data_IF_318673665711
#
_entry.id   IF_318673665711
#
_cell.length_a   1.000
_cell.length_b   1.000
_cell.length_c   1.000
_cell.angle_alpha   90.00
_cell.angle_beta   90.00
_cell.angle_gamma   90.00
#
_symmetry.space_group_name_H-M   'P 1'
#
loop_
_entity.id
_entity.type
_entity.pdbx_description
1 polymer ?
#
# COMPACT_ATOMS: atom_id res chain seq x y z
N UNK A 1 11.79 -38.91 12.04
CA UNK A 1 11.11 -37.84 11.70
C UNK A 1 11.62 -37.99 9.94
N UNK A 2 10.97 -38.02 9.59
CA UNK A 2 10.72 -37.53 7.97
C UNK A 2 11.03 -36.13 7.52
N UNK A 3 12.06 -35.86 7.04
CA UNK A 3 12.54 -34.46 6.65
C UNK A 3 11.75 -33.86 5.56
N UNK A 4 11.88 -32.45 5.26
CA UNK A 4 10.58 -31.79 4.69
C UNK A 4 11.46 -31.70 3.47
N UNK A 5 10.35 -31.61 2.24
CA UNK A 5 10.63 -31.40 1.10
C UNK A 5 11.34 -29.94 0.71
N UNK A 6 12.82 -30.24 -0.02
CA UNK A 6 13.11 -28.94 -0.51
C UNK A 6 12.35 -28.37 -1.56
N UNK A 7 12.58 -27.29 -1.39
CA UNK A 7 12.00 -26.09 -2.36
C UNK A 7 12.14 -25.95 -3.56
N UNK A 8 11.19 -26.57 -4.40
CA UNK A 8 11.26 -26.13 -5.88
C UNK A 8 11.26 -24.33 -6.32
N UNK A 9 12.79 -24.02 -6.65
CA UNK A 9 12.27 -22.95 -7.43
C UNK A 9 12.06 -22.61 -8.19
N UNK A 10 11.01 -22.30 -8.79
CA UNK A 10 10.29 -21.90 -9.95
C UNK A 10 11.18 -20.85 -10.60
N UNK A 11 11.88 -20.87 -12.08
CA UNK A 11 12.29 -20.32 -12.77
C UNK A 11 11.39 -18.97 -12.92
N UNK A 12 11.65 -17.45 -12.45
CA UNK A 12 10.95 -16.71 -12.97
C UNK A 12 11.42 -16.07 -14.00
N UNK A 13 10.99 -16.30 -15.28
CA UNK A 13 11.30 -15.96 -17.03
C UNK A 13 10.54 -14.62 -16.62
N UNK A 14 11.16 -13.31 -17.13
CA UNK A 14 10.33 -11.84 -17.21
C UNK A 14 10.28 -12.29 -18.64
N UNK A 15 9.41 -11.47 -19.10
CA UNK A 15 8.79 -11.43 -20.28
C UNK A 15 8.72 -10.13 -20.65
N UNK A 16 9.46 -9.98 -22.04
CA UNK A 16 9.29 -8.13 -22.14
C UNK A 16 8.53 -7.87 -22.56
N UNK A 17 7.76 -6.62 -21.79
CA UNK A 17 6.74 -5.99 -22.44
C UNK A 17 5.36 -5.13 -21.76
N UNK A 18 5.95 -5.90 -20.32
CA UNK A 18 4.09 -5.09 -19.85
C UNK A 18 4.73 -4.19 -19.06
N UNK A 19 3.50 -2.80 -19.47
CA UNK A 19 3.83 -2.23 -18.45
C UNK A 19 3.01 -2.24 -16.78
N UNK A 20 3.36 -1.39 -15.82
CA UNK A 20 2.82 -1.52 -14.48
C UNK A 20 2.03 -0.46 -14.31
N UNK A 21 0.49 -0.93 -13.97
CA UNK A 21 -0.69 0.07 -14.44
C UNK A 21 -1.37 -0.13 -12.63
N UNK A 22 -1.29 1.43 -12.14
CA UNK A 22 -1.51 1.50 -10.39
C UNK A 22 -3.25 2.41 -11.29
N UNK A 23 -4.21 1.67 -10.26
CA UNK A 23 -5.35 2.02 -9.91
C UNK A 23 -5.34 2.75 -8.51
N UNK A 24 -5.66 4.07 -8.73
CA UNK A 24 -6.21 4.75 -7.02
C UNK A 24 -7.46 3.78 -6.56
N UNK A 25 -7.63 3.27 -5.76
CA UNK A 25 -8.74 2.65 -5.12
C UNK A 25 -9.00 3.32 -3.95
N UNK A 26 -8.72 3.91 -3.33
CA UNK A 26 -8.71 4.96 -2.08
C UNK A 26 -7.72 5.97 -1.85
N UNK A 27 -7.67 7.38 -2.05
CA UNK A 27 -7.07 8.64 -1.82
C UNK A 27 -7.09 9.06 -0.16
N UNK A 28 -8.05 8.89 0.56
CA UNK A 28 -8.22 9.41 1.37
C UNK A 28 -7.71 9.21 3.05
N UNK A 29 -7.66 10.00 4.04
CA UNK A 29 -7.19 9.74 5.29
C UNK A 29 -8.25 8.95 5.98
N UNK A 30 -7.70 9.16 7.01
CA UNK A 30 -8.60 7.83 8.47
C UNK A 30 -10.04 8.48 8.37
N UNK A 31 -10.21 9.12 7.93
CA UNK A 31 -11.81 9.71 8.71
C UNK A 31 -12.59 10.26 7.31
N UNK A 32 -12.25 9.90 6.38
CA UNK A 32 -12.71 9.72 4.53
C UNK A 32 -12.68 11.81 4.14
N UNK A 33 -12.06 12.52 4.47
CA UNK A 33 -12.46 13.44 4.10
C UNK A 33 -12.70 14.01 2.64
N UNK A 34 -13.37 14.54 1.92
CA UNK A 34 -13.87 14.61 1.19
C UNK A 34 -14.51 13.68 0.19
N UNK A 35 -15.61 13.02 1.03
CA UNK A 35 -15.86 11.17 0.47
C UNK A 35 -14.94 10.52 0.42
N UNK A 36 -13.69 10.47 0.34
CA UNK A 36 -12.82 9.32 -0.57
C UNK A 36 -12.86 8.17 0.33
N UNK A 37 -12.41 7.44 -0.01
CA UNK A 37 -12.08 5.87 0.26
C UNK A 37 -10.79 5.91 1.14
N UNK A 38 -10.60 5.37 2.27
CA UNK A 38 -9.43 5.13 2.80
C UNK A 38 -8.36 4.57 1.78
N UNK A 39 -7.03 4.64 2.29
CA UNK A 39 -5.58 4.40 1.19
C UNK A 39 -6.12 3.23 0.88
N UNK A 40 -5.78 2.86 -0.50
CA UNK A 40 -5.69 1.99 -0.81
C UNK A 40 -5.25 1.80 -2.91
N UNK A 41 -4.01 1.40 -2.82
CA UNK A 41 -3.38 1.33 -4.43
C UNK A 41 -3.59 0.06 -4.89
N UNK A 42 -4.00 -0.32 -5.87
CA UNK A 42 -4.17 -1.37 -7.06
C UNK A 42 -2.83 -1.25 -7.68
N UNK A 43 -2.41 -2.44 -7.65
CA UNK A 43 -1.09 -2.20 -8.85
C UNK A 43 -1.40 -3.89 -9.44
N UNK A 44 -1.47 -3.11 -11.10
CA UNK A 44 -1.03 -4.54 -12.08
C UNK A 44 0.35 -4.48 -12.55
N UNK A 45 0.85 -5.74 -12.94
CA UNK A 45 2.14 -5.99 -13.29
C UNK A 45 1.51 -7.40 -14.37
N UNK A 46 3.04 -7.89 -15.11
CA UNK A 46 3.21 -8.76 -15.35
C UNK A 46 3.24 -10.07 -14.21
N UNK A 47 3.98 -9.49 -13.54
CA UNK A 47 3.98 -10.69 -12.14
C UNK A 47 3.08 -10.82 -11.36
N UNK A 48 2.18 -9.99 -10.63
CA UNK A 48 1.12 -10.22 -10.41
C UNK A 48 0.25 -9.21 -9.65
N UNK A 49 -0.97 -9.02 -9.09
CA UNK A 49 -1.93 -7.84 -8.69
C UNK A 49 -1.97 -7.92 -7.65
N UNK A 50 -1.65 -7.01 -6.86
CA UNK A 50 -1.09 -6.47 -5.64
C UNK A 50 -1.93 -5.18 -5.21
N UNK A 51 -2.37 -4.74 -3.71
CA UNK A 51 -2.53 -3.75 -3.45
C UNK A 51 -1.28 -3.16 -2.28
N UNK A 52 -1.38 -2.09 -2.59
CA UNK A 52 -0.25 -1.52 -1.55
C UNK A 52 -1.34 -0.44 -0.87
N UNK A 53 -1.34 -1.21 0.11
CA UNK A 53 -2.33 -0.34 1.62
C UNK A 53 -3.72 -1.28 1.04
N UNK A 54 -4.41 -1.42 2.32
CA UNK A 54 -6.27 -2.20 2.56
C UNK A 54 -6.47 -1.48 3.53
N UNK A 55 -7.15 -0.22 3.52
CA UNK A 55 -7.83 0.23 4.49
C UNK A 55 -9.48 -0.12 4.83
N UNK A 56 -9.99 0.23 6.03
CA UNK A 56 -11.71 -0.50 6.28
C UNK A 56 -12.65 -0.26 5.46
N UNK A 57 -12.01 0.85 4.32
CA UNK A 57 -13.58 1.16 3.44
C UNK A 57 -12.65 0.67 2.11
N UNK A 58 -11.46 -0.29 1.88
CA UNK A 58 -11.03 -1.01 0.65
C UNK A 58 -11.93 -1.98 -0.25
N UNK A 59 -12.74 -2.72 0.55
CA UNK A 59 -13.45 -4.01 0.02
C UNK A 59 -14.80 -3.68 -0.65
N UNK A 60 -15.06 -2.07 -0.17
CA UNK A 60 -16.39 -1.70 -0.61
C UNK A 60 -15.69 -0.82 -1.87
N UNK A 61 -14.57 -0.11 -1.89
CA UNK A 61 -13.86 0.60 -3.16
C UNK A 61 -13.52 -0.06 -3.78
N UNK A 62 -12.85 -1.40 -3.98
CA UNK A 62 -12.55 -2.47 -5.28
C UNK A 62 -13.75 -2.63 -5.67
N UNK A 63 -15.35 -3.66 -4.97
CA UNK A 63 -16.30 -3.43 -5.42
C UNK A 63 -17.28 -2.67 -6.32
N UNK A 64 -17.01 -1.12 -5.82
CA UNK A 64 -17.42 -0.06 -6.46
C UNK A 64 -17.05 0.15 -7.91
N UNK A 65 -15.47 -0.07 -7.75
CA UNK A 65 -14.61 -0.36 -9.49
C UNK A 65 -14.85 -1.64 -10.23
N UNK A 66 -15.40 -2.15 -9.63
CA UNK A 66 -15.67 -3.68 -10.62
C UNK A 66 -14.35 -4.58 -10.31
N UNK A 67 -13.68 -4.03 -9.16
CA UNK A 67 -12.27 -4.79 -9.18
C UNK A 67 -12.52 -5.98 -8.09
N UNK A 68 -12.46 -7.23 -9.11
CA UNK A 68 -12.81 -8.62 -8.03
C UNK A 68 -11.05 -8.77 -7.21
N UNK A 69 -11.35 -8.28 -5.85
CA UNK A 69 -10.98 -8.95 -4.90
C UNK A 69 -10.27 -10.65 -4.79
N UNK A 70 -10.51 -11.56 -5.72
CA UNK A 70 -10.05 -12.32 -5.64
C UNK A 70 -9.30 -12.90 -6.86
N UNK A 71 -8.66 -11.88 -7.60
CA UNK A 71 -8.30 -11.86 -8.60
C UNK A 71 -6.27 -10.99 -7.93
N UNK A 72 -6.58 -10.92 -6.70
CA UNK A 72 -5.48 -10.23 -6.42
C UNK A 72 -4.09 -11.53 -5.89
N UNK A 73 -2.89 -11.35 -5.95
CA UNK A 73 -1.67 -12.26 -5.61
C UNK A 73 -1.88 -11.72 -4.19
N UNK A 74 -1.25 -10.36 -3.93
CA UNK A 74 -0.95 -10.47 -2.09
C UNK A 74 -1.57 -8.68 -2.32
N UNK A 75 -1.39 -8.35 -0.94
CA UNK A 75 -1.23 -7.39 -0.18
C UNK A 75 0.17 -6.81 0.33
N UNK A 76 0.20 -4.82 0.27
CA UNK A 76 1.81 -4.86 0.85
C UNK A 76 1.28 -3.79 1.53
N UNK A 77 2.07 -3.81 3.01
CA UNK A 77 1.16 -2.88 3.71
C UNK A 77 2.58 -1.86 4.15
N UNK A 78 2.10 -0.72 4.20
CA UNK A 78 3.09 0.29 4.66
C UNK A 78 3.32 0.33 6.24
N UNK A 79 1.96 0.46 7.03
CA UNK A 79 1.82 0.34 8.39
C UNK A 79 0.77 -0.40 8.94
N UNK A 80 0.23 -0.39 10.28
CA UNK A 80 -0.73 -0.98 10.98
C UNK A 80 -1.28 0.32 11.47
N UNK A 81 -2.15 1.28 11.07
CA UNK A 81 -3.17 2.17 11.14
C UNK A 81 -4.56 1.41 10.46
N UNK A 82 -5.49 1.53 11.11
CA UNK A 82 -7.10 1.07 10.53
C UNK A 82 -7.38 1.14 9.00
N UNK A 83 -6.93 2.64 9.12
CA UNK A 83 -7.26 3.53 7.41
C UNK A 83 -5.72 2.98 6.11
N UNK A 84 -5.23 2.11 7.01
CA UNK A 84 -3.86 1.29 5.83
C UNK A 84 -4.45 -0.48 5.55
N UNK A 85 -4.75 -0.26 6.83
CA UNK A 85 -4.58 -2.17 7.35
C UNK A 85 -6.09 -2.74 7.29
N UNK A 86 -7.12 -1.72 8.12
CA UNK A 86 -8.34 -2.57 8.75
C UNK A 86 -9.27 -3.26 8.00
N UNK A 87 -9.27 -2.93 6.63
CA UNK A 87 -10.00 -4.00 5.27
C UNK A 87 -9.26 -5.07 5.20
N UNK A 88 -8.44 -5.79 6.03
CA UNK A 88 -7.61 -6.98 5.47
C UNK A 88 -8.90 -8.18 6.38
N UNK A 89 -9.15 -7.89 7.60
CA UNK A 89 -10.14 -8.60 8.38
C UNK A 89 -11.61 -9.09 7.47
N UNK A 90 -11.92 -7.89 6.85
CA UNK A 90 -13.24 -8.04 5.91
C UNK A 90 -12.87 -8.65 4.60
N UNK A 91 -11.67 -8.62 4.11
CA UNK A 91 -11.52 -8.84 2.75
C UNK A 91 -11.01 -10.97 3.01
N UNK A 92 -10.66 -11.05 3.94
CA UNK A 92 -10.43 -12.44 4.46
C UNK A 92 -11.82 -13.03 4.57
N UNK A 93 -12.39 -12.53 5.24
CA UNK A 93 -13.41 -13.20 5.37
C UNK A 93 -14.74 -13.19 4.42
N UNK A 94 -14.93 -11.97 3.54
CA UNK A 94 -15.14 -12.23 1.90
C UNK A 94 -14.54 -13.87 1.26
N UNK A 95 -13.63 -13.34 1.23
CA UNK A 95 -12.50 -14.38 0.53
C UNK A 95 -13.10 -15.79 0.72
N UNK A 96 -13.61 -16.19 1.98
CA UNK A 96 -13.81 -17.41 2.66
C UNK A 96 -15.32 -17.85 2.54
N UNK A 97 -16.61 -16.71 2.34
CA UNK A 97 -17.67 -16.98 2.95
C UNK A 97 -18.12 -16.38 1.22
N UNK A 98 -18.04 -15.38 1.08
CA UNK A 98 -18.52 -14.82 -0.47
C UNK A 98 -18.22 -15.08 -1.48
N UNK A 99 -16.55 -13.96 -1.87
CA UNK A 99 -16.36 -14.72 -2.76
C UNK A 99 -15.68 -16.19 -3.39
N UNK A 100 -15.29 -17.32 -2.51
CA UNK A 100 -15.16 -18.64 -2.23
C UNK A 100 -13.55 -18.63 -2.99
N UNK A 101 -13.04 -17.92 -2.22
CA UNK A 101 -11.29 -17.73 -3.40
C UNK A 101 -10.92 -18.97 -2.54
N UNK A 102 -10.27 -19.27 -3.94
CA UNK A 102 -9.03 -21.13 -3.84
C UNK A 102 -7.64 -20.09 -4.28
N UNK A 103 -7.28 -19.48 -4.79
CA UNK A 103 -6.15 -18.81 -4.78
C UNK A 103 -5.14 -18.65 -3.56
N UNK A 104 -3.87 -18.84 -3.46
CA UNK A 104 -3.19 -18.20 -1.99
C UNK A 104 -3.12 -16.70 -2.07
N UNK A 105 -3.15 -16.18 -1.25
CA UNK A 105 -2.76 -14.66 -0.88
C UNK A 105 -2.01 -14.93 -0.21
N UNK A 106 -0.57 -13.66 -0.31
CA UNK A 106 0.24 -13.40 0.28
C UNK A 106 -0.23 -11.82 0.88
N UNK A 107 0.62 -11.90 2.04
CA UNK A 107 0.00 -10.27 2.90
C UNK A 107 1.81 -10.23 3.39
N UNK A 108 2.27 -8.93 2.65
CA UNK A 108 3.22 -8.45 3.36
C UNK A 108 3.82 -7.09 3.61
N UNK A 109 3.87 -7.16 5.19
CA UNK A 109 3.91 -5.58 5.99
C UNK A 109 4.99 -5.69 6.54
N UNK A 110 5.54 -4.55 7.93
CA UNK A 110 6.25 -4.64 8.84
C UNK A 110 6.25 -5.79 9.76
N UNK A 111 7.21 -6.36 10.86
CA UNK A 111 6.92 -6.96 11.54
C UNK A 111 5.83 -6.50 12.82
N UNK A 112 5.27 -7.59 13.05
CA UNK A 112 4.05 -7.40 13.72
C UNK A 112 2.47 -7.35 13.40
N UNK A 113 2.80 -7.55 11.66
CA UNK A 113 1.80 -7.54 11.11
C UNK A 113 0.72 -8.89 10.91
N UNK A 114 1.39 -10.20 10.73
CA UNK A 114 0.53 -11.48 11.44
C UNK A 114 -0.09 -10.99 13.27
N UNK A 115 0.36 -10.94 14.27
CA UNK A 115 -0.08 -11.08 15.46
C UNK A 115 -1.31 -9.88 15.51
N UNK A 116 -1.00 -8.13 14.73
CA UNK A 116 -2.17 -7.25 14.50
C UNK A 116 -3.32 -7.82 13.98
N UNK A 117 -3.39 -8.76 12.89
CA UNK A 117 -3.95 -9.21 11.97
C UNK A 117 -5.02 -10.29 12.14
N UNK A 118 -4.27 -11.19 13.35
CA UNK A 118 -4.75 -12.06 14.11
C UNK A 118 -5.80 -12.18 15.21
N UNK A 119 -5.44 -10.39 15.76
CA UNK A 119 -5.96 -9.96 17.04
C UNK A 119 -6.98 -9.16 16.35
N UNK A 120 -7.16 -8.44 15.17
CA UNK A 120 -8.51 -7.91 14.32
C UNK A 120 -9.03 -9.04 13.90
N UNK A 121 -9.07 -9.90 13.72
CA UNK A 121 -9.64 -10.97 13.19
C UNK A 121 -10.74 -11.76 13.69
N UNK A 122 -9.85 -11.59 15.49
CA UNK A 122 -10.49 -12.35 16.47
C UNK A 122 -11.90 -11.29 17.21
N UNK A 123 -11.48 -9.59 17.14
CA UNK A 123 -11.86 -9.01 17.67
C UNK A 123 -13.59 -8.78 16.66
N UNK A 124 -13.11 -8.35 15.29
CA UNK A 124 -14.47 -8.77 14.20
C UNK A 124 -15.37 -9.67 13.49
N UNK A 125 -14.35 -10.65 13.93
CA UNK A 125 -15.08 -11.63 13.94
C UNK A 125 -14.67 -13.69 14.48
N UNK A 126 -15.28 -13.41 15.93
CA UNK A 126 -14.77 -14.24 17.25
C UNK A 126 -15.19 -15.89 16.23
N UNK A 127 -13.47 -16.14 16.45
CA UNK A 127 -13.27 -17.63 16.31
C UNK A 127 -12.80 -17.28 14.54
N UNK A 128 -12.49 -16.81 13.87
CA UNK A 128 -11.89 -16.64 12.74
C UNK A 128 -10.55 -17.00 12.32
N UNK A 129 -9.81 -17.17 13.70
CA UNK A 129 -8.50 -18.04 13.40
C UNK A 129 -8.57 -19.10 13.84
N UNK A 130 -9.70 -19.60 14.42
CA UNK A 130 -9.97 -21.48 14.03
C UNK A 130 -10.17 -21.61 13.04
N UNK A 131 -11.05 -20.90 12.07
CA UNK A 131 -11.27 -21.24 10.70
C UNK A 131 -11.09 -22.22 9.65
N UNK A 132 -11.16 -23.48 9.21
CA UNK A 132 -10.54 -23.89 8.26
C UNK A 132 -10.69 -23.09 6.97
N UNK A 133 -9.62 -22.70 6.39
CA UNK A 133 -9.74 -21.58 5.46
C UNK A 133 -9.63 -22.64 4.10
N UNK A 134 -10.53 -22.06 2.94
CA UNK A 134 -10.95 -21.85 1.98
C UNK A 134 -9.38 -22.26 1.12
N UNK A 135 -8.51 -21.48 1.25
CA UNK A 135 -7.52 -20.70 0.33
C UNK A 135 -6.41 -20.71 1.31
N UNK A 136 -4.65 -20.88 0.88
CA UNK A 136 -3.96 -20.50 1.38
C UNK A 136 -3.89 -18.93 2.14
N UNK A 137 -3.62 -18.54 2.86
CA UNK A 137 -3.05 -17.20 3.29
C UNK A 137 -1.59 -17.49 4.13
N UNK A 138 -0.59 -16.57 3.89
CA UNK A 138 0.38 -15.95 4.48
C UNK A 138 0.71 -15.04 5.02
N UNK A 139 1.57 -14.49 6.17
CA UNK A 139 1.92 -13.01 6.20
C UNK A 139 3.18 -13.04 6.24
N UNK A 140 4.12 -12.10 5.00
CA UNK A 140 5.65 -12.11 5.18
C UNK A 140 5.82 -10.57 5.66
N UNK A 141 6.59 -10.90 6.89
CA UNK A 141 7.14 -9.58 8.05
C UNK A 141 8.53 -9.08 7.46
N UNK A 142 8.20 -7.92 6.80
CA UNK A 142 9.32 -7.19 5.78
C UNK A 142 10.39 -6.33 7.31
N UNK A 143 11.71 -7.06 7.23
CA UNK A 143 12.08 -5.86 7.94
C UNK A 143 13.04 -4.72 7.29
N UNK A 144 12.64 -3.30 7.65
CA UNK A 144 12.82 -1.91 6.94
C UNK A 144 13.91 -2.38 6.59
N UNK A 145 14.75 -1.70 5.61
CA UNK A 145 15.91 -1.65 4.74
C UNK A 145 16.63 -2.71 4.06
N UNK A 146 16.05 -4.08 4.09
CA UNK A 146 16.59 -5.08 3.46
C UNK A 146 15.61 -5.77 2.64
N UNK A 147 15.82 -5.28 1.25
CA UNK A 147 15.61 -5.75 -0.51
C UNK A 147 14.67 -7.13 0.06
N UNK A 148 13.58 -7.59 -0.54
CA UNK A 148 13.22 -8.41 -1.04
C UNK A 148 12.64 -8.72 -1.57
N UNK A 149 12.14 -9.97 -2.34
CA UNK A 149 11.41 -10.64 -3.68
C UNK A 149 10.15 -10.73 -3.18
N UNK A 150 9.07 -9.98 -3.45
CA UNK A 150 8.14 -10.49 -3.28
C UNK A 150 7.12 -10.07 -4.38
N UNK A 151 6.89 -11.71 -4.83
CA UNK A 151 5.59 -12.03 -5.72
C UNK A 151 6.16 -11.19 -7.25
N UNK A 152 7.35 -11.50 -7.58
CA UNK A 152 8.21 -10.85 -8.75
C UNK A 152 8.52 -9.83 -8.55
N UNK A 153 8.00 -9.15 -7.62
CA UNK A 153 8.93 -7.45 -7.51
C UNK A 153 10.00 -7.46 -6.16
N UNK A 154 10.71 -6.71 -6.81
CA UNK A 154 11.80 -6.48 -5.74
C UNK A 154 10.92 -5.50 -4.53
N UNK A 155 10.76 -5.92 -3.57
CA UNK A 155 10.15 -4.58 -2.12
C UNK A 155 11.57 -4.25 -1.48
N UNK A 156 11.73 -2.87 -1.52
CA UNK A 156 12.45 -2.17 -0.75
C UNK A 156 11.63 -1.31 0.41
N UNK A 157 11.65 -1.57 2.19
CA UNK A 157 11.39 -0.26 2.75
C UNK A 157 11.71 0.20 3.35
N UNK A 158 12.02 1.52 4.23
CA UNK A 158 12.70 2.44 4.94
C UNK A 158 11.71 2.89 5.90
N UNK A 159 12.03 2.36 6.77
CA UNK A 159 11.30 3.07 8.39
C UNK A 159 10.99 4.61 8.45
N UNK A 160 9.83 5.01 8.50
CA UNK A 160 9.81 6.53 8.70
C UNK A 160 8.71 7.22 10.00
N UNK A 161 8.79 8.03 10.32
CA UNK A 161 8.61 8.64 11.78
C UNK A 161 6.62 8.59 11.77
N UNK A 162 6.58 7.68 12.19
CA UNK A 162 5.03 7.38 12.25
C UNK A 162 4.76 6.85 13.15
N UNK A 163 3.69 7.29 14.30
CA UNK A 163 4.04 5.56 15.84
C UNK A 163 2.26 4.88 15.08
N UNK A 164 2.54 3.64 14.92
CA UNK A 164 1.51 3.05 13.93
C UNK A 164 1.19 1.25 15.44
N UNK A 165 1.90 1.56 16.26
CA UNK A 165 2.72 0.59 17.34
C UNK A 165 3.40 -0.87 16.33
N UNK A 166 3.88 -0.46 15.64
CA UNK A 166 4.91 -1.44 14.80
C UNK A 166 5.57 -0.39 13.74
N UNK A 167 6.61 -0.83 13.21
CA UNK A 167 7.28 0.04 12.06
C UNK A 167 6.70 0.48 11.09
N UNK A 168 6.37 1.87 11.02
CA UNK A 168 6.08 2.70 9.61
C UNK A 168 6.79 2.92 8.59
N UNK A 169 6.62 2.58 7.36
CA UNK A 169 7.33 2.50 6.13
C UNK A 169 6.85 3.20 5.04
N UNK A 170 7.35 3.54 4.38
CA UNK A 170 8.00 4.35 2.96
C UNK A 170 8.31 2.75 2.17
N UNK A 171 7.29 2.77 0.86
CA UNK A 171 7.70 1.57 0.23
C UNK A 171 8.17 1.48 -0.90
N UNK A 172 9.49 1.17 -1.91
CA UNK A 172 9.55 0.72 -3.12
C UNK A 172 9.64 -0.41 -3.66
N UNK A 173 8.87 -0.07 -4.72
CA UNK A 173 8.38 -1.98 -5.67
C UNK A 173 8.85 -1.65 -6.82
N UNK A 174 9.50 -2.27 -7.32
CA UNK A 174 9.93 -2.54 -8.78
C UNK A 174 9.86 -3.94 -9.66
N UNK A 175 8.95 -4.05 -10.66
CA UNK A 175 9.04 -5.39 -11.53
C UNK A 175 10.25 -5.70 -12.45
N UNK A 176 11.13 -4.80 -12.74
CA UNK A 176 12.31 -4.62 -13.58
C UNK A 176 12.27 -4.12 -14.69
N UNK A 177 10.90 -3.54 -14.55
CA UNK A 177 10.38 -2.64 -15.46
C UNK A 177 9.91 -0.94 -15.51
N UNK A 178 9.09 -1.38 -14.59
CA UNK A 178 8.93 -0.17 -13.81
C UNK A 178 9.02 0.37 -12.03
N UNK A 179 8.98 1.18 -11.73
CA UNK A 179 9.58 1.33 -10.08
C UNK A 179 8.10 2.39 -9.58
N UNK A 180 7.24 2.21 -8.76
CA UNK A 180 6.45 2.44 -7.82
C UNK A 180 7.26 2.93 -6.50
N UNK A 181 7.16 4.33 -5.91
CA UNK A 181 7.30 4.57 -4.53
C UNK A 181 6.06 5.05 -4.00
N UNK A 182 6.23 4.61 -2.59
CA UNK A 182 4.97 5.48 -1.85
C UNK A 182 5.25 5.16 -0.41
N UNK A 183 5.18 6.81 0.44
CA UNK A 183 5.56 7.50 1.30
C UNK A 183 5.49 6.89 2.91
N UNK A 184 3.85 5.70 2.62
CA UNK A 184 3.09 5.60 4.02
C UNK A 184 2.76 6.93 4.55
N UNK A 185 2.47 6.92 5.84
CA UNK A 185 2.21 8.32 6.51
C UNK A 185 3.55 8.37 7.44
N UNK A 186 4.10 9.59 7.06
CA UNK A 186 5.23 10.13 7.78
C UNK A 186 5.46 11.35 7.78
N UNK A 187 5.98 11.62 8.89
CA UNK A 187 6.44 13.10 9.17
C UNK A 187 7.73 13.77 8.11
N UNK A 188 8.55 14.65 7.54
CA UNK A 188 9.37 14.77 6.52
C UNK A 188 10.85 14.10 7.38
N UNK A 189 11.10 13.36 6.34
CA UNK A 189 12.64 12.32 6.71
C UNK A 189 13.36 12.48 5.20
N UNK A 190 14.68 12.32 5.29
CA UNK A 190 15.45 11.67 4.29
C UNK A 190 15.55 10.31 3.98
N UNK A 191 14.53 9.34 4.37
CA UNK A 191 14.30 8.00 3.92
C UNK A 191 13.78 7.79 3.10
N UNK A 192 12.81 9.02 2.61
CA UNK A 192 12.17 8.57 1.36
C UNK A 192 12.83 9.30 0.34
N UNK A 193 14.69 9.68 0.83
CA UNK A 193 15.21 10.18 -0.65
C UNK A 193 15.54 8.88 -1.24
N UNK A 194 16.37 7.40 -0.88
CA UNK A 194 16.38 6.77 -1.93
C UNK A 194 15.18 5.74 -2.13
N UNK A 195 14.09 6.14 -1.57
CA UNK A 195 12.93 5.48 -2.10
C UNK A 195 12.12 6.02 -2.98
N UNK A 196 12.12 7.35 -3.02
CA UNK A 196 11.92 8.10 -4.66
C UNK A 196 12.73 8.26 -5.69
N UNK A 197 13.87 8.01 -5.45
CA UNK A 197 15.10 8.11 -6.01
C UNK A 197 14.59 7.21 -7.52
N UNK A 198 14.79 7.65 -9.05
CA UNK A 198 14.53 7.47 -9.72
C UNK A 198 13.40 6.88 -10.34
N UNK A 199 12.44 6.90 -9.62
CA UNK A 199 10.55 5.77 -9.44
C UNK A 199 10.30 6.58 -10.78
N UNK A 200 9.31 5.89 -11.18
CA UNK A 200 8.76 7.21 -12.38
C UNK A 200 6.97 7.51 -11.81
N UNK A 201 6.81 7.09 -10.79
CA UNK A 201 5.85 7.84 -9.48
C UNK A 201 6.26 7.13 -8.11
N UNK A 202 6.17 8.63 -7.45
CA UNK A 202 6.24 8.66 -6.27
C UNK A 202 4.75 9.38 -5.36
N UNK A 203 4.11 8.31 -5.28
CA UNK A 203 3.20 8.60 -3.97
C UNK A 203 3.57 9.26 -2.65
N UNK A 204 2.81 10.43 -2.01
CA UNK A 204 3.32 11.24 -0.78
C UNK A 204 1.98 11.68 -0.88
N UNK A 205 2.33 11.42 0.81
CA UNK A 205 1.33 12.03 2.11
C UNK A 205 1.31 13.58 1.84
N UNK A 206 0.35 14.09 2.03
CA UNK A 206 -0.03 15.34 2.06
C UNK A 206 -1.03 15.89 3.10
N UNK A 207 -1.30 15.54 4.45
CA UNK A 207 -2.28 15.24 4.96
C UNK A 207 -3.04 16.41 5.54
N UNK A 208 -2.02 17.63 5.96
CA UNK A 208 -2.33 19.38 5.84
C UNK A 208 -1.72 20.06 4.67
N UNK A 209 -2.75 21.42 4.66
CA UNK A 209 -1.92 22.51 4.09
C UNK A 209 -0.66 23.12 4.84
N UNK A 210 -0.91 23.55 5.85
CA UNK A 210 -0.15 24.55 7.12
C UNK A 210 0.26 24.38 7.84
N UNK A 211 1.19 24.85 8.83
CA UNK A 211 1.19 24.48 10.15
C UNK A 211 2.16 22.90 10.38
N UNK A 212 2.25 22.38 11.64
CA UNK A 212 2.53 21.53 12.06
C UNK A 212 1.39 20.16 11.92
N UNK A 213 1.50 19.29 11.42
CA UNK A 213 1.00 18.18 11.90
C UNK A 213 1.10 16.85 12.41
N UNK A 214 1.52 16.72 13.51
CA UNK A 214 2.38 15.65 14.28
C UNK A 214 2.41 14.62 13.55
N UNK A 215 3.66 13.83 13.48
CA UNK A 215 3.44 12.24 12.43
C UNK A 215 2.87 12.38 11.11
N UNK A 216 2.17 13.56 10.76
CA UNK A 216 2.44 13.37 8.72
C UNK A 216 2.86 15.14 8.10
N UNK A 217 2.89 14.55 6.87
CA UNK A 217 3.59 15.55 6.23
C UNK A 217 2.61 17.06 5.52
N UNK A 218 2.64 17.99 5.84
CA UNK A 218 1.74 19.20 5.38
C UNK A 218 2.68 19.89 3.74
N UNK A 219 1.31 20.65 3.14
CA UNK A 219 1.85 20.81 1.49
C UNK A 219 3.08 22.09 2.44
N UNK A 220 3.25 22.80 2.89
CA UNK A 220 4.14 23.73 3.41
C UNK A 220 5.70 23.29 3.75
N UNK A 221 5.51 21.99 4.23
CA UNK A 221 6.88 21.16 4.54
C UNK A 221 7.47 20.28 3.32
N UNK A 222 6.37 19.66 2.33
CA UNK A 222 6.58 19.56 1.33
C UNK A 222 7.29 20.09 0.32
N UNK A 223 5.99 21.24 0.27
CA UNK A 223 6.35 21.96 -1.53
C UNK A 223 8.08 22.29 -1.49
N UNK A 224 8.63 22.92 -0.43
CA UNK A 224 10.06 23.10 -0.65
C UNK A 224 10.72 22.28 -0.93
N UNK A 225 10.84 20.70 -0.30
CA UNK A 225 11.50 19.59 -0.64
C UNK A 225 11.14 18.66 -1.96
N UNK A 226 10.11 19.14 -2.99
CA UNK A 226 10.24 18.48 -4.46
C UNK A 226 11.08 18.04 -4.91
N UNK A 227 12.04 19.29 -5.07
CA UNK A 227 13.25 19.00 -5.89
C UNK A 227 14.22 17.76 -5.26
N UNK A 228 14.07 17.80 -4.29
CA UNK A 228 15.00 16.74 -3.29
C UNK A 228 14.28 14.72 -3.84
N UNK A 229 13.05 14.95 -4.62
CA UNK A 229 12.42 13.95 -4.30
C UNK A 229 12.69 13.75 -5.72
N UNK A 230 13.74 12.85 -6.35
CA UNK A 230 14.38 12.60 -7.80
C UNK A 230 13.52 11.02 -8.33
N UNK A 231 12.29 11.46 -8.12
CA UNK A 231 11.04 10.62 -8.74
C UNK A 231 10.34 11.67 -10.48
N UNK A 232 10.11 10.90 -11.48
CA UNK A 232 9.70 11.05 -12.76
C UNK A 232 8.35 12.36 -12.52
N UNK A 233 7.27 11.92 -11.65
CA UNK A 233 6.14 12.19 -11.48
C UNK A 233 6.01 11.89 -9.79
N UNK A 234 5.35 12.73 -9.39
CA UNK A 234 4.70 13.08 -7.99
C UNK A 234 3.35 13.08 -7.49
N UNK A 235 3.08 12.64 -6.79
CA UNK A 235 1.61 12.53 -6.94
C UNK A 235 1.58 12.58 -5.27
N UNK A 236 0.48 13.49 -4.65
CA UNK A 236 0.21 13.94 -3.13
C UNK A 236 -1.36 13.21 -3.34
N UNK A 237 -1.31 12.61 -1.80
CA UNK A 237 -2.72 11.70 -1.63
C UNK A 237 -2.79 11.86 0.40
N UNK A 238 -4.08 11.25 1.02
CA UNK A 238 -3.92 11.28 2.49
C UNK A 238 -4.28 12.72 3.07
N UNK A 239 -4.96 13.50 2.10
CA UNK A 239 -5.27 14.91 2.32
C UNK A 239 -6.52 15.10 3.67
N UNK A 240 -6.50 16.14 4.30
CA UNK A 240 -7.20 16.23 5.11
C UNK A 240 -7.94 17.75 4.62
N UNK A 241 -9.27 18.16 5.39
CA UNK A 241 -10.12 19.24 5.02
C UNK A 241 -9.10 20.60 3.98
N UNK A 242 -8.10 20.49 5.16
CA UNK A 242 -7.28 21.29 4.87
C UNK A 242 -6.54 21.83 3.62
N UNK A 243 -5.71 20.81 3.18
CA UNK A 243 -4.93 20.12 1.92
C UNK A 243 -6.42 20.40 1.24
N UNK A 244 -7.36 19.62 1.13
CA UNK A 244 -8.03 19.70 0.04
C UNK A 244 -8.97 21.15 -0.44
N UNK A 245 -9.08 21.88 0.49
CA UNK A 245 -9.30 23.36 0.46
C UNK A 245 -8.33 24.21 -0.69
N UNK A 246 -7.13 23.70 -0.79
CA UNK A 246 -5.65 24.31 -1.63
C UNK A 246 -5.28 23.59 -2.68
N UNK A 247 -6.48 22.74 -3.79
CA UNK A 247 -5.48 22.10 -4.43
C UNK A 247 -5.17 22.80 -5.74
N UNK A 248 -5.77 23.58 -6.16
CA UNK A 248 -5.19 24.23 -7.15
C UNK A 248 -3.74 24.84 -6.52
N UNK A 249 -3.59 25.24 -6.04
CA UNK A 249 -2.04 25.65 -5.77
C UNK A 249 -1.48 24.04 -5.44
N UNK A 250 -1.96 23.54 -5.05
CA UNK A 250 -0.74 21.89 -5.04
C UNK A 250 -0.49 21.62 -6.53
N UNK A 251 -1.93 21.57 -7.54
CA UNK A 251 -1.20 21.23 -9.11
C UNK A 251 -0.84 22.11 -9.87
N UNK A 252 -0.68 23.47 -9.27
CA UNK A 252 0.54 24.43 -9.78
C UNK A 252 1.70 24.15 -9.82
N UNK A 253 2.09 23.47 -8.79
CA UNK A 253 3.58 22.81 -8.15
C UNK A 253 3.95 21.91 -9.13
N UNK A 254 3.06 21.46 -10.14
CA UNK A 254 3.62 20.69 -10.94
C UNK A 254 3.28 18.95 -10.56
N UNK A 255 2.84 19.00 -9.47
CA UNK A 255 2.25 17.43 -8.69
C UNK A 255 0.73 16.51 -8.87
N UNK A 256 0.94 15.84 -8.97
CA UNK A 256 -0.59 14.95 -9.45
C UNK A 256 -0.88 14.82 -7.98
N UNK A 257 -2.58 15.06 -8.03
CA UNK A 257 -3.34 14.90 -6.94
C UNK A 257 -4.22 13.73 -6.82
N UNK A 258 -4.02 12.66 -6.03
CA UNK A 258 -4.81 11.34 -6.36
C UNK A 258 -6.22 11.57 -6.12
N UNK A 259 -6.97 10.82 -6.45
CA UNK A 259 -8.52 10.91 -6.52
C UNK A 259 -8.92 9.49 -6.66
N UNK A 260 -10.06 9.06 -6.27
CA UNK A 260 -10.49 7.73 -6.11
C UNK A 260 -10.63 7.47 -7.31
N UNK A 261 -10.54 5.94 -8.23
CA UNK A 261 -10.74 5.87 -9.33
C UNK A 261 -9.46 6.13 -10.74
N UNK A 262 -8.33 6.76 -10.28
CA UNK A 262 -7.80 7.28 -11.23
C UNK A 262 -6.75 6.14 -11.50
N UNK A 263 -6.62 6.33 -12.77
CA UNK A 263 -5.37 5.12 -13.49
C UNK A 263 -4.25 5.51 -14.43
N UNK A 264 -3.11 5.46 -13.63
CA UNK A 264 -2.03 5.90 -14.09
C UNK A 264 -1.08 4.38 -14.51
N UNK A 265 -0.44 4.88 -15.96
CA UNK A 265 0.40 4.31 -16.66
C UNK A 265 1.83 4.12 -16.05
N UNK A 266 2.65 3.08 -15.80
CA UNK A 266 4.13 3.56 -15.23
C UNK A 266 5.31 2.34 -16.36
#
# INVERSE_FOLDING_TARGET
MPGAPAGTRIPIGFAPGGSMRLTIVGSGDAFGSGGRFNTCFHVESPSAKLLIDCGASSLVALRTRGLDPNHLDGIILSHLHGDHFGGLPFLLIDAQHMSRRQRPLAIAGPPGTRARLEAALEVLFPGACATKWRFAWEVIEIEPGRPQDVLGHRLVTAEVPHPSGAPSTAVRLCDGSATLAYSGDTEWTEALLPIADGAQLLIVECSGYAGRLPYHLTWEVLAPRLPDLRAQRIMVTHMNPSALAHLDEIRAAGVLVAADGDVIEL
#
